data_IF_210352294473
#
_entry.id   IF_210352294473
#
_cell.length_a   1.000
_cell.length_b   1.000
_cell.length_c   1.000
_cell.angle_alpha   90.00
_cell.angle_beta   90.00
_cell.angle_gamma   90.00
#
_symmetry.space_group_name_H-M   'P 1'
#
loop_
_entity.id
_entity.type
_entity.pdbx_description
1 polymer ?
#
# COMPACT_ATOMS: atom_id res chain seq x y z
N UNK A 1 -28.60 32.02 18.03
CA UNK A 1 -27.15 32.01 17.21
C UNK A 1 -26.57 30.87 16.91
N UNK A 2 -26.05 30.06 15.94
CA UNK A 2 -25.22 29.39 16.01
C UNK A 2 -23.77 29.41 16.03
N UNK A 3 -23.10 29.19 17.77
CA UNK A 3 -21.81 29.27 17.48
C UNK A 3 -20.83 28.77 16.41
N UNK A 4 -19.95 28.71 15.81
CA UNK A 4 -18.99 28.62 14.97
C UNK A 4 -18.55 27.00 15.06
N UNK A 5 -18.82 26.78 16.42
CA UNK A 5 -18.12 24.93 16.60
C UNK A 5 -19.15 24.52 16.38
N UNK A 6 -20.52 24.92 16.38
CA UNK A 6 -21.89 23.82 15.76
C UNK A 6 -21.65 23.83 13.97
N UNK A 7 -20.66 24.19 13.86
CA UNK A 7 -20.48 24.16 12.36
C UNK A 7 -19.39 22.80 11.90
N UNK A 8 -19.08 22.85 13.01
CA UNK A 8 -17.98 21.35 12.68
C UNK A 8 -18.94 20.02 12.81
N UNK A 9 -17.97 18.80 12.51
CA UNK A 9 -18.72 18.11 12.56
C UNK A 9 -18.71 17.34 14.30
N UNK A 10 -19.53 16.66 14.58
CA UNK A 10 -19.88 16.11 15.85
C UNK A 10 -19.36 15.22 16.24
N UNK A 11 -18.97 13.98 15.17
CA UNK A 11 -18.23 13.13 15.28
C UNK A 11 -16.63 13.24 15.71
N UNK A 12 -15.98 14.78 14.67
CA UNK A 12 -15.27 14.55 14.31
C UNK A 12 -14.38 15.70 15.20
N UNK A 13 -13.62 15.37 16.48
CA UNK A 13 -13.21 16.59 18.01
C UNK A 13 -12.08 17.75 16.71
N UNK A 14 -12.94 19.03 17.22
CA UNK A 14 -11.63 19.71 16.17
C UNK A 14 -10.17 19.99 16.40
N UNK A 15 -10.00 19.52 17.73
CA UNK A 15 -8.26 19.66 18.32
C UNK A 15 -7.52 18.28 17.71
N UNK A 16 -8.60 17.19 17.26
CA UNK A 16 -8.14 15.80 16.80
C UNK A 16 -6.22 16.16 15.77
N UNK A 17 -5.61 15.30 16.37
CA UNK A 17 -4.39 15.10 15.19
C UNK A 17 -4.97 15.07 13.97
N UNK A 18 -4.14 15.19 12.94
CA UNK A 18 -4.05 15.32 11.48
C UNK A 18 -2.89 15.39 11.19
N UNK A 19 -2.81 13.94 10.59
CA UNK A 19 -1.02 13.86 9.60
C UNK A 19 -0.99 14.61 8.63
N UNK A 20 0.07 15.42 8.66
CA UNK A 20 0.27 16.05 7.73
C UNK A 20 1.48 15.52 5.88
N UNK A 21 1.26 14.48 6.73
CA UNK A 21 2.83 13.85 5.20
C UNK A 21 2.39 12.28 5.48
N UNK A 22 1.44 11.28 4.26
CA UNK A 22 1.09 10.16 4.46
C UNK A 22 2.53 9.50 3.41
N UNK A 23 3.16 8.50 4.70
CA UNK A 23 4.49 7.82 4.18
C UNK A 23 3.71 6.66 4.40
N UNK A 24 4.62 5.45 3.52
CA UNK A 24 4.08 4.03 3.15
C UNK A 24 4.59 2.85 4.54
N UNK A 25 5.72 3.52 5.68
CA UNK A 25 6.33 3.20 6.42
C UNK A 25 5.75 2.44 7.86
N UNK A 26 4.61 4.13 7.81
CA UNK A 26 3.95 3.80 8.87
C UNK A 26 3.63 1.92 9.88
N UNK A 27 4.07 2.31 10.84
CA UNK A 27 4.11 0.68 11.78
C UNK A 27 3.07 0.97 12.73
N UNK A 28 2.14 2.21 13.13
CA UNK A 28 1.81 2.89 14.51
C UNK A 28 0.18 2.64 13.84
N UNK A 29 -0.60 1.55 13.65
CA UNK A 29 -1.58 0.73 14.19
C UNK A 29 -2.73 2.23 14.07
N UNK A 30 -2.90 2.66 15.30
CA UNK A 30 -3.77 3.91 15.88
C UNK A 30 -3.48 4.92 14.69
N UNK A 31 -2.07 5.51 14.37
CA UNK A 31 -2.30 6.61 13.36
C UNK A 31 -2.43 6.57 12.01
N UNK A 32 -2.48 4.89 11.61
CA UNK A 32 -3.25 4.32 10.54
C UNK A 32 -4.39 4.36 10.14
N UNK A 33 -5.45 4.04 11.61
CA UNK A 33 -6.44 4.14 11.66
C UNK A 33 -7.06 5.38 11.75
N UNK A 34 -6.54 6.62 12.16
CA UNK A 34 -6.80 7.97 11.92
C UNK A 34 -6.42 8.83 11.01
N UNK A 35 -5.55 8.17 9.79
CA UNK A 35 -5.49 8.57 8.39
C UNK A 35 -6.39 7.96 7.58
N UNK A 36 -7.11 6.68 7.51
CA UNK A 36 -7.78 6.37 6.79
C UNK A 36 -9.06 6.87 6.91
N UNK A 37 -9.41 7.13 8.27
CA UNK A 37 -10.70 7.50 8.98
C UNK A 37 -10.97 8.67 8.20
N UNK A 38 -9.83 9.49 8.20
CA UNK A 38 -9.86 11.03 7.73
C UNK A 38 -9.89 11.18 6.22
N UNK A 39 -9.69 9.45 5.33
CA UNK A 39 -9.39 9.78 3.44
C UNK A 39 -10.97 10.04 3.42
N UNK A 40 -11.31 11.24 2.83
CA UNK A 40 -12.51 11.45 1.73
C UNK A 40 -12.64 11.19 0.37
N UNK A 41 -13.00 9.92 0.22
CA UNK A 41 -13.25 9.80 -1.12
C UNK A 41 -13.90 10.23 -1.90
N UNK A 42 -13.97 11.55 -2.50
CA UNK A 42 -14.26 11.75 -4.05
C UNK A 42 -14.71 11.06 -5.07
N UNK A 43 -15.86 12.01 -5.71
CA UNK A 43 -16.47 11.33 -7.02
C UNK A 43 -15.49 10.50 -7.54
N UNK A 44 -14.46 11.94 -8.01
CA UNK A 44 -13.31 11.33 -8.89
C UNK A 44 -12.71 10.21 -8.27
N UNK A 45 -11.81 10.43 -7.04
CA UNK A 45 -10.95 9.43 -6.41
C UNK A 45 -11.94 8.14 -6.67
N UNK A 46 -13.54 7.94 -6.39
CA UNK A 46 -13.45 6.90 -6.72
C UNK A 46 -13.60 6.14 -8.40
N UNK A 47 -14.00 7.19 -9.11
CA UNK A 47 -13.53 6.76 -10.64
C UNK A 47 -12.41 6.45 -10.91
N UNK A 48 -11.34 6.82 -10.58
CA UNK A 48 -9.86 6.86 -10.84
C UNK A 48 -9.54 5.01 -10.18
N UNK A 49 -10.28 4.91 -9.02
CA UNK A 49 -10.02 3.24 -8.05
C UNK A 49 -10.79 2.29 -9.20
N UNK A 50 -11.90 3.04 -9.42
CA UNK A 50 -12.22 2.00 -10.77
C UNK A 50 -11.42 1.47 -11.83
N UNK A 51 -10.78 2.90 -12.76
CA UNK A 51 -10.72 2.44 -13.71
C UNK A 51 -9.17 1.49 -13.39
N UNK A 52 -8.53 1.90 -12.05
CA UNK A 52 -7.27 1.11 -11.50
C UNK A 52 -7.32 -0.45 -11.64
N UNK A 53 -8.53 -0.46 -10.63
CA UNK A 53 -8.74 -2.04 -10.33
C UNK A 53 -9.25 -2.54 -11.65
N UNK A 54 -10.02 -1.98 -12.56
CA UNK A 54 -10.22 -2.50 -14.14
C UNK A 54 -8.79 -3.34 -15.00
N UNK A 55 -7.81 -2.44 -14.81
CA UNK A 55 -6.41 -2.24 -15.18
C UNK A 55 -5.29 -4.07 -14.67
N UNK A 56 -5.64 -3.64 -13.36
CA UNK A 56 -5.01 -4.79 -12.20
C UNK A 56 -5.73 -5.99 -12.89
N UNK A 57 -6.64 -5.85 -12.37
CA UNK A 57 -7.54 -7.35 -13.04
C UNK A 57 -7.49 -7.86 -14.15
N UNK A 58 -7.63 -6.97 -15.48
CA UNK A 58 -7.24 -7.52 -16.78
C UNK A 58 -5.49 -7.99 -16.75
N UNK A 59 -4.81 -6.66 -15.97
CA UNK A 59 -3.00 -7.69 -15.92
C UNK A 59 -2.60 -8.52 -15.65
N UNK A 60 -3.86 -9.02 -14.48
CA UNK A 60 -3.00 -9.96 -13.42
C UNK A 60 -3.60 -11.25 -13.84
N UNK A 61 -4.95 -11.03 -14.74
CA UNK A 61 -5.48 -12.29 -15.32
C UNK A 61 -4.75 -13.14 -16.97
N UNK A 62 -3.77 -11.95 -17.37
CA UNK A 62 -2.81 -12.27 -18.43
C UNK A 62 -4.23 -12.34 -19.86
N UNK A 63 -5.43 -11.98 -19.56
CA UNK A 63 -5.73 -11.75 -20.30
C UNK A 63 -5.51 -10.85 -21.98
N UNK A 64 -4.92 -9.60 -21.69
CA UNK A 64 -4.50 -8.39 -21.91
C UNK A 64 -3.09 -8.35 -22.78
N UNK A 65 -2.06 -8.96 -22.50
CA UNK A 65 -1.17 -9.09 -22.66
C UNK A 65 0.26 -8.67 -21.33
N UNK A 66 1.45 -8.80 -21.35
CA UNK A 66 2.66 -8.45 -19.81
C UNK A 66 2.17 -6.96 -19.62
N UNK A 67 2.45 -7.03 -18.24
CA UNK A 67 2.92 -5.99 -17.69
C UNK A 67 2.42 -4.65 -17.41
N UNK A 68 1.57 -4.33 -16.35
CA UNK A 68 0.87 -3.25 -16.05
C UNK A 68 1.45 -2.10 -15.53
N UNK A 69 1.73 -0.83 -15.59
CA UNK A 69 2.40 0.29 -15.43
C UNK A 69 1.38 1.57 -15.50
N UNK A 70 1.39 1.61 -13.73
CA UNK A 70 0.19 3.08 -13.72
C UNK A 70 1.19 4.04 -13.15
N UNK A 71 0.84 5.58 -13.77
CA UNK A 71 1.39 6.47 -13.31
C UNK A 71 0.59 7.51 -13.01
N UNK A 72 0.44 7.59 -11.52
CA UNK A 72 -0.13 8.62 -10.37
C UNK A 72 0.69 9.77 -10.19
N UNK A 73 -0.30 10.88 -11.41
CA UNK A 73 0.10 12.31 -11.32
C UNK A 73 -1.02 13.37 -10.54
N UNK A 74 -0.41 14.79 -10.60
CA UNK A 74 -1.06 15.58 -9.57
C UNK A 74 -0.27 16.68 -8.65
N UNK A 75 -1.15 17.63 -8.16
CA UNK A 75 -0.30 18.46 -7.85
C UNK A 75 -0.40 18.39 -6.39
N UNK A 76 0.63 19.20 -5.84
CA UNK A 76 1.12 19.02 -4.28
C UNK A 76 -0.74 18.77 -3.64
N UNK A 77 -0.33 18.00 -2.54
CA UNK A 77 -1.29 18.10 -1.96
C UNK A 77 -2.95 17.71 -2.73
N UNK A 78 -2.94 16.93 -3.66
CA UNK A 78 -4.13 16.50 -4.29
C UNK A 78 -4.46 14.87 -4.16
N UNK A 79 -3.41 13.84 -2.82
CA UNK A 79 -3.85 12.94 -2.04
C UNK A 79 -3.04 11.79 -3.13
N UNK A 80 -2.02 12.03 -4.19
CA UNK A 80 -1.74 11.05 -4.77
C UNK A 80 -0.84 9.64 -3.71
N UNK A 81 0.02 10.09 -2.72
CA UNK A 81 0.60 9.14 -2.03
C UNK A 81 -0.62 8.49 -1.15
N UNK A 82 -1.17 9.26 -0.70
CA UNK A 82 -2.79 8.65 0.27
C UNK A 82 -3.41 7.26 -0.97
N UNK A 83 -3.65 7.92 -1.84
CA UNK A 83 -4.11 7.09 -2.81
C UNK A 83 -3.26 5.96 -3.01
N UNK A 84 -2.30 5.90 -3.45
CA UNK A 84 -1.45 4.84 -3.86
C UNK A 84 -1.11 3.87 -2.93
N UNK A 85 -0.93 4.29 -1.22
CA UNK A 85 -0.92 3.81 0.34
C UNK A 85 -1.97 2.64 0.28
N UNK A 86 -3.01 3.40 0.31
CA UNK A 86 -4.40 2.75 0.69
C UNK A 86 -4.86 1.87 -0.44
N UNK A 87 -4.81 2.34 -1.40
CA UNK A 87 -4.87 0.89 -2.75
C UNK A 87 -3.79 0.02 -2.36
N UNK A 88 -2.35 -0.21 -2.24
CA UNK A 88 -1.46 -0.98 -2.12
C UNK A 88 -1.90 -1.86 -0.27
N UNK A 89 -2.37 -1.61 0.55
CA UNK A 89 -2.99 -1.60 1.92
C UNK A 89 -3.90 -2.52 2.11
N UNK A 90 -5.43 -1.72 0.96
CA UNK A 90 -6.44 -2.32 0.86
C UNK A 90 -6.01 -3.81 -0.33
N UNK A 91 -5.37 -4.25 -0.98
CA UNK A 91 -4.69 -5.34 -1.30
C UNK A 91 -3.93 -6.16 -1.12
N UNK A 92 -3.19 -5.78 0.49
CA UNK A 92 -2.31 -6.90 1.48
C UNK A 92 -3.08 -7.39 2.20
N UNK A 93 -3.17 -8.58 1.98
CA UNK A 93 -4.26 -9.53 2.88
C UNK A 93 -3.76 -9.35 4.12
N UNK A 94 -2.31 -9.24 4.42
CA UNK A 94 -1.60 -9.40 6.05
C UNK A 94 -1.76 -8.30 6.68
N UNK A 95 -2.54 -6.92 5.86
CA UNK A 95 -2.24 -5.75 6.67
C UNK A 95 -3.86 -5.39 7.20
N UNK A 96 -3.80 -5.39 8.56
CA UNK A 96 -5.20 -4.95 9.30
C UNK A 96 -4.89 -4.07 10.36
N UNK A 97 -6.19 -3.49 10.99
CA UNK A 97 -6.31 -2.58 11.92
C UNK A 97 -6.89 -2.99 12.78
N UNK A 98 -7.09 -3.27 14.00
CA UNK A 98 -7.71 -4.20 14.92
C UNK A 98 -8.03 -5.26 14.35
N UNK A 99 -7.64 -6.03 14.30
CA UNK A 99 -7.78 -7.30 13.30
C UNK A 99 -8.90 -7.27 11.86
N UNK A 100 -9.03 -6.45 12.07
CA UNK A 100 -10.32 -6.13 10.70
C UNK A 100 -9.11 -5.70 9.57
N UNK A 101 -9.74 -6.10 8.37
CA UNK A 101 -8.37 -5.89 6.89
C UNK A 101 -8.70 -4.45 6.59
N UNK A 102 -7.61 -3.86 6.16
CA UNK A 102 -7.26 -3.01 5.65
C UNK A 102 -7.98 -2.74 4.77
N UNK A 103 -8.47 -3.60 3.56
CA UNK A 103 -9.15 -3.37 2.53
C UNK A 103 -10.91 -3.21 2.76
N UNK A 104 -11.62 -3.16 3.82
CA UNK A 104 -12.61 -2.75 4.78
C UNK A 104 -12.84 -1.99 5.11
N UNK A 105 -11.31 -0.78 5.66
CA UNK A 105 -11.33 0.29 5.86
C UNK A 105 -11.40 1.51 4.53
N UNK A 106 -10.78 0.49 3.96
CA UNK A 106 -10.81 1.69 2.73
C UNK A 106 -12.00 1.53 2.03
N UNK A 107 -13.13 0.48 1.87
CA UNK A 107 -14.40 0.51 1.12
C UNK A 107 -15.50 1.22 1.92
N UNK A 108 -15.26 1.74 3.14
CA UNK A 108 -16.06 2.66 4.23
C UNK A 108 -15.64 3.84 3.66
N UNK A 109 -14.63 4.17 2.92
CA UNK A 109 -14.56 5.69 2.34
C UNK A 109 -15.57 5.74 1.00
N UNK A 110 -15.44 5.00 0.58
CA UNK A 110 -15.96 4.75 -1.31
C UNK A 110 -17.94 5.30 -0.66
N UNK A 111 -18.38 5.96 -1.31
CA UNK A 111 -20.17 5.94 -1.69
C UNK A 111 -20.44 4.88 -2.71
N UNK A 112 -20.34 4.82 -3.72
CA UNK A 112 -19.85 4.09 -4.69
C UNK A 112 -20.36 2.14 -4.07
N UNK A 113 -20.89 1.64 -4.42
CA UNK A 113 -21.47 -0.19 -3.76
C UNK A 113 -20.76 -0.85 -4.85
N UNK A 114 -21.17 -0.69 -5.98
CA UNK A 114 -20.38 -0.87 -7.13
C UNK A 114 -18.81 -1.61 -6.96
N UNK A 115 -17.97 -0.05 -6.53
CA UNK A 115 -16.47 0.04 -6.87
C UNK A 115 -16.19 -0.81 -5.06
N UNK A 116 -16.68 -0.82 -4.03
CA UNK A 116 -16.62 -1.46 -2.80
C UNK A 116 -16.09 -3.38 -3.35
N UNK A 117 -17.72 -3.65 -3.76
CA UNK A 117 -17.58 -4.89 -4.38
C UNK A 117 -16.60 -5.32 -4.94
N UNK A 118 -16.16 -4.39 -5.91
CA UNK A 118 -15.23 -4.41 -7.40
C UNK A 118 -14.08 -4.84 -6.43
N UNK A 119 -13.36 -3.71 -5.59
CA UNK A 119 -12.11 -3.77 -4.81
C UNK A 119 -12.29 -5.10 -3.94
N UNK A 120 -13.12 -5.77 -2.71
CA UNK A 120 -13.35 -7.13 -2.78
C UNK A 120 -12.75 -8.17 -3.76
N UNK A 121 -13.72 -8.17 -4.65
CA UNK A 121 -13.64 -9.11 -5.47
C UNK A 121 -11.85 -9.19 -6.42
N UNK A 122 -11.20 -8.30 -6.73
CA UNK A 122 -10.14 -8.19 -7.08
C UNK A 122 -8.71 -8.61 -6.15
N UNK A 123 -9.23 -8.02 -4.68
CA UNK A 123 -8.00 -8.39 -4.07
C UNK A 123 -8.54 -9.64 -3.40
N UNK A 124 -9.31 -10.24 -3.52
CA UNK A 124 -9.40 -11.89 -3.44
C UNK A 124 -8.90 -13.00 -4.29
N UNK A 125 -9.32 -12.34 -5.62
CA UNK A 125 -9.30 -13.07 -6.84
C UNK A 125 -8.06 -13.25 -7.05
N UNK A 126 -7.02 -11.93 -6.31
CA UNK A 126 -5.44 -12.27 -6.60
C UNK A 126 -4.92 -11.78 -5.69
N UNK A 127 -4.37 -12.88 -4.65
CA UNK A 127 -3.95 -12.44 -3.87
C UNK A 127 -2.51 -12.23 -4.10
N UNK A 128 -2.59 -10.71 -3.72
CA UNK A 128 -1.51 -10.27 -4.61
C UNK A 128 -0.17 -9.63 -3.34
N UNK A 129 0.96 -10.08 -3.28
CA UNK A 129 1.75 -9.66 -2.24
C UNK A 129 2.29 -7.73 -2.80
N UNK A 130 2.36 -6.93 -1.94
CA UNK A 130 2.32 -5.48 -1.83
C UNK A 130 3.89 -5.11 -1.31
N UNK A 131 4.34 -4.62 -2.37
CA UNK A 131 6.21 -4.31 -1.78
C UNK A 131 5.75 -2.49 -2.25
N UNK A 132 5.72 -1.63 -0.83
CA UNK A 132 6.19 -0.78 -1.00
C UNK A 132 7.81 0.17 -0.95
N UNK A 133 7.43 0.88 -1.66
CA UNK A 133 9.14 1.77 -1.99
C UNK A 133 8.78 3.12 -1.89
N UNK A 134 9.81 3.63 -1.15
CA UNK A 134 9.83 5.35 -1.29
C UNK A 134 11.33 5.58 -1.66
N UNK A 135 11.41 5.40 -3.08
CA UNK A 135 12.65 5.97 -3.77
C UNK A 135 13.36 6.89 -2.97
N UNK A 136 12.60 8.15 -2.69
CA UNK A 136 13.10 10.00 -2.18
C UNK A 136 13.80 9.22 -0.51
N UNK A 137 12.78 8.80 0.39
CA UNK A 137 13.37 8.15 1.45
C UNK A 137 14.21 7.06 1.91
N UNK A 138 14.61 6.15 0.63
CA UNK A 138 15.21 4.97 1.13
C UNK A 138 16.80 4.62 -0.10
N UNK A 139 17.45 6.03 -0.36
CA UNK A 139 18.83 5.80 -1.12
C UNK A 139 18.96 5.43 -0.18
N UNK A 140 19.91 4.12 -0.34
CA UNK A 140 20.99 3.06 0.45
C UNK A 140 21.83 4.32 0.64
N UNK A 141 22.51 4.53 2.11
CA UNK A 141 23.38 5.35 2.73
C UNK A 141 24.77 4.56 1.82
N UNK A 142 25.65 5.80 1.26
CA UNK A 142 26.62 5.33 1.17
C UNK A 142 26.56 5.70 -1.24
N UNK A 143 25.36 5.22 -1.77
CA UNK A 143 24.95 5.06 -3.15
C UNK A 143 24.21 6.18 -3.54
N UNK A 144 24.96 8.15 -3.81
CA UNK A 144 24.13 8.27 -4.20
C UNK A 144 23.34 7.95 -5.73
N UNK A 145 23.21 6.73 -6.44
CA UNK A 145 22.93 6.00 -7.63
C UNK A 145 22.64 4.74 -7.43
N UNK A 146 22.40 4.26 -6.30
CA UNK A 146 21.42 2.82 -6.10
C UNK A 146 20.72 2.99 -7.57
N UNK A 147 20.91 2.15 -8.49
CA UNK A 147 19.99 1.99 -9.33
C UNK A 147 18.26 1.50 -8.67
N UNK A 148 17.14 1.81 -9.33
CA UNK A 148 16.12 1.21 -8.47
C UNK A 148 16.23 -0.29 -8.61
N UNK A 149 16.06 -0.91 -9.54
CA UNK A 149 16.34 -2.11 -9.57
C UNK A 149 17.24 -2.90 -8.50
N UNK A 150 18.12 -2.57 -8.12
CA UNK A 150 19.06 -2.75 -6.55
C UNK A 150 18.07 -2.37 -5.37
N UNK A 151 17.41 -1.10 -5.25
CA UNK A 151 16.62 -0.91 -4.25
C UNK A 151 15.56 -1.98 -3.86
N UNK A 152 14.50 -2.27 -5.52
CA UNK A 152 13.61 -3.32 -5.39
C UNK A 152 14.04 -4.55 -5.08
N UNK A 153 15.31 -4.95 -5.37
CA UNK A 153 16.15 -5.73 -4.99
C UNK A 153 16.09 -6.44 -3.40
N UNK A 154 16.49 -5.26 -2.83
CA UNK A 154 16.96 -5.52 -1.45
C UNK A 154 15.47 -5.56 -0.75
N UNK A 155 14.38 -4.97 -1.32
CA UNK A 155 13.02 -4.94 -0.44
C UNK A 155 12.54 -5.94 -0.83
N UNK A 156 12.47 -6.74 -2.31
CA UNK A 156 11.80 -8.11 -1.76
C UNK A 156 12.10 -8.97 -1.35
N UNK A 157 13.90 -9.25 -1.36
CA UNK A 157 14.78 -9.91 -0.33
C UNK A 157 14.42 -9.57 1.31
N UNK A 158 14.38 -8.57 1.51
CA UNK A 158 13.63 -7.91 2.99
C UNK A 158 12.53 -8.92 3.50
N UNK A 159 11.58 -8.18 2.11
CA UNK A 159 10.00 -9.16 2.24
C UNK A 159 10.04 -10.85 2.74
N UNK A 160 10.96 -10.95 1.39
CA UNK A 160 11.15 -12.69 1.62
C UNK A 160 12.24 -13.16 3.08
N UNK A 161 11.97 -12.39 3.83
CA UNK A 161 13.21 -12.76 5.16
C UNK A 161 14.50 -13.16 4.53
N UNK A 162 14.87 -13.45 3.55
CA UNK A 162 16.31 -13.23 3.60
C UNK A 162 17.75 -11.99 3.93
N UNK A 163 18.50 -12.17 3.86
CA UNK A 163 20.01 -11.28 4.54
C UNK A 163 19.60 -10.12 3.65
N UNK A 164 20.58 -8.93 3.90
CA UNK A 164 20.21 -7.56 3.17
C UNK A 164 21.77 -7.43 2.29
N UNK A 165 22.76 -8.14 2.88
CA UNK A 165 23.83 -8.92 1.80
C UNK A 165 23.54 -9.54 0.86
N UNK A 166 23.44 -9.56 -0.73
CA UNK A 166 23.37 -9.73 -1.88
C UNK A 166 23.82 -11.23 -1.75
N UNK A 167 25.33 -11.58 -1.55
CA UNK A 167 25.81 -12.85 -1.91
C UNK A 167 24.99 -13.73 -0.28
N UNK A 168 24.99 -13.16 0.69
CA UNK A 168 24.31 -14.01 1.57
C UNK A 168 22.73 -14.64 1.28
N UNK A 169 22.08 -13.40 0.33
CA UNK A 169 20.46 -13.75 0.59
C UNK A 169 20.28 -14.61 -0.29
N UNK A 170 21.68 -14.69 -1.85
CA UNK A 170 21.52 -15.45 -2.71
C UNK A 170 21.99 -17.30 -2.71
N UNK A 171 23.03 -17.05 -1.31
CA UNK A 171 23.07 -18.31 -0.60
C UNK A 171 22.17 -18.72 0.13
N UNK A 172 21.41 -18.19 0.76
CA UNK A 172 20.05 -18.49 1.84
C UNK A 172 18.87 -19.20 0.94
N UNK A 173 18.63 -18.39 -0.62
CA UNK A 173 17.90 -18.91 -1.63
C UNK A 173 18.11 -20.13 -2.23
N UNK A 174 19.30 -20.21 -2.37
CA UNK A 174 19.83 -21.42 -2.96
C UNK A 174 19.51 -22.85 -2.07
N UNK A 175 20.28 -22.17 -0.76
CA UNK A 175 19.68 -23.72 0.27
C UNK A 175 18.55 -23.80 0.60
N UNK A 176 17.44 -23.01 0.48
CA UNK A 176 16.61 -22.96 0.57
C UNK A 176 15.00 -24.29 -0.76
N UNK A 177 15.92 -23.97 -2.20
CA UNK A 177 15.69 -24.86 -3.31
C UNK A 177 16.08 -25.78 -3.05
N UNK A 178 17.67 -25.67 -2.42
CA UNK A 178 18.19 -27.29 -2.35
C UNK A 178 17.66 -28.12 -1.26
N UNK A 179 16.59 -27.97 -0.47
CA UNK A 179 16.13 -28.25 0.93
C UNK A 179 17.38 -28.35 2.40
N UNK A 180 18.18 -27.80 1.80
CA UNK A 180 19.61 -27.87 2.79
C UNK A 180 19.74 -26.83 4.03
N UNK A 181 18.66 -25.51 4.01
CA UNK A 181 18.41 -24.54 4.66
C UNK A 181 18.53 -25.14 6.22
N UNK A 182 18.12 -25.33 6.29
CA UNK A 182 18.02 -26.18 7.87
C UNK A 182 19.22 -26.62 8.47
N UNK A 183 19.60 -27.36 7.67
CA UNK A 183 20.79 -28.26 7.98
C UNK A 183 22.04 -27.14 8.21
N UNK A 184 22.31 -25.63 7.19
CA UNK A 184 23.42 -25.09 7.35
C UNK A 184 23.13 -24.15 8.70
N UNK A 185 21.87 -23.98 8.95
CA UNK A 185 21.48 -22.60 10.48
C UNK A 185 21.94 -23.73 11.72
N UNK A 186 22.12 -25.12 11.58
CA UNK A 186 22.39 -25.84 12.93
C UNK A 186 23.76 -25.30 13.48
#
# INVERSE_FOLDING_TARGET
>A
METIRELFSKTKKIDRRIEKVITYTTTDEELLKQEIIEYVATENLERQFEYLLDQLDTGISGSGGYDVGVWVSGFYGSGKSSFTKYLGFALDPNRKIERKEFLFWLQDQFQSHPLRQRLSTVAKRHPITVIMLDLAGEQLAGAAMAEISSVLYSKVMQWANYSKDRKVAYLELMLERDGKKEDFER
#
